data_IF_448405710982
#
_entry.id   IF_448405710982
#
_cell.length_a   1.000
_cell.length_b   1.000
_cell.length_c   1.000
_cell.angle_alpha   90.00
_cell.angle_beta   90.00
_cell.angle_gamma   90.00
#
_symmetry.space_group_name_H-M   'P 1'
#
loop_
_entity.id
_entity.type
_entity.pdbx_description
1 polymer ?
#
# COMPACT_ATOMS: atom_id res chain seq x y z
N UNK A 1 19.61 -9.82 -1.81
CA UNK A 1 17.99 -9.36 -2.56
C UNK A 1 17.24 -9.74 -2.59
N UNK A 2 16.12 -9.81 -1.63
CA UNK A 2 14.68 -10.89 -1.92
C UNK A 2 14.48 -10.51 -3.32
N UNK A 3 14.17 -11.80 -4.62
CA UNK A 3 13.37 -11.41 -5.66
C UNK A 3 11.90 -10.47 -5.29
N UNK A 4 11.85 -9.45 -6.58
CA UNK A 4 10.66 -8.56 -6.21
C UNK A 4 9.43 -9.62 -6.09
N UNK A 5 8.44 -9.58 -5.06
CA UNK A 5 7.25 -10.37 -4.50
C UNK A 5 6.62 -9.41 -5.51
N UNK A 6 5.05 -10.07 -6.09
CA UNK A 6 4.54 -9.35 -6.88
C UNK A 6 4.50 -8.74 -8.19
N UNK A 7 5.27 -9.46 -8.82
CA UNK A 7 5.43 -9.18 -10.74
C UNK A 7 4.08 -9.40 -11.40
N UNK A 8 3.36 -10.28 -10.66
CA UNK A 8 1.51 -10.12 -11.30
C UNK A 8 1.03 -9.17 -11.08
N UNK A 9 0.74 -8.72 -9.65
CA UNK A 9 0.09 -7.53 -8.92
C UNK A 9 0.83 -6.20 -9.97
N UNK A 10 1.95 -6.39 -9.67
CA UNK A 10 2.75 -5.12 -10.87
C UNK A 10 2.13 -4.61 -12.05
N UNK A 11 1.99 -5.91 -12.91
CA UNK A 11 1.26 -6.23 -14.22
C UNK A 11 -0.18 -5.60 -13.90
N UNK A 12 -1.36 -5.89 -13.11
CA UNK A 12 -1.98 -5.98 -12.69
C UNK A 12 -2.26 -4.49 -12.40
N UNK A 13 -1.65 -3.54 -11.57
CA UNK A 13 -1.91 -2.52 -11.62
C UNK A 13 -1.34 -1.15 -12.61
N UNK A 14 -0.39 -2.05 -13.16
CA UNK A 14 0.03 -0.91 -14.42
C UNK A 14 -1.35 -1.43 -15.98
N UNK A 15 -1.78 -2.44 -15.99
CA UNK A 15 -2.95 -2.45 -16.61
C UNK A 15 -4.36 -1.71 -16.14
N UNK A 16 -4.72 -1.39 -14.69
CA UNK A 16 -5.72 -0.55 -14.01
C UNK A 16 -4.92 1.25 -14.56
N UNK A 17 -3.69 1.39 -14.66
CA UNK A 17 -3.21 2.99 -15.08
C UNK A 17 -3.63 3.18 -16.71
N UNK A 18 -3.20 1.91 -17.72
CA UNK A 18 -3.64 2.19 -19.16
C UNK A 18 -5.38 2.53 -18.87
N UNK A 19 -5.97 1.95 -18.24
CA UNK A 19 -7.44 1.67 -18.00
C UNK A 19 -8.06 3.13 -17.45
N UNK A 20 -7.24 4.24 -17.39
CA UNK A 20 -7.57 5.27 -16.80
C UNK A 20 -8.08 5.23 -14.91
N UNK A 21 -8.13 3.94 -14.17
CA UNK A 21 -8.15 3.48 -12.83
C UNK A 21 -7.54 4.66 -12.00
N UNK A 22 -6.36 4.98 -12.51
CA UNK A 22 -5.44 5.96 -11.51
C UNK A 22 -5.50 6.87 -11.84
N UNK A 23 -6.46 7.54 -11.59
CA UNK A 23 -6.50 9.03 -11.98
C UNK A 23 -7.45 9.89 -11.20
N UNK A 24 -7.30 11.07 -11.30
CA UNK A 24 -8.10 12.45 -10.16
C UNK A 24 -8.65 13.25 -11.04
N UNK A 25 -10.18 13.27 -10.85
CA UNK A 25 -11.18 14.54 -11.52
C UNK A 25 -11.10 15.92 -10.53
N UNK A 26 -10.77 17.06 -11.79
CA UNK A 26 -10.56 18.29 -11.69
C UNK A 26 -11.66 19.02 -12.03
N UNK A 27 -12.54 19.07 -11.52
CA UNK A 27 -13.44 19.98 -12.27
C UNK A 27 -14.21 19.19 -13.80
N UNK A 28 -13.55 19.46 -15.02
CA UNK A 28 -13.84 18.55 -15.67
C UNK A 28 -13.15 17.71 -16.22
N UNK A 29 -11.79 17.82 -15.85
CA UNK A 29 -10.68 17.38 -16.08
C UNK A 29 -10.28 16.42 -15.63
N UNK A 30 -9.89 14.72 -16.21
CA UNK A 30 -9.51 13.87 -15.71
C UNK A 30 -7.80 13.76 -15.65
N UNK A 31 -6.84 13.71 -14.94
CA UNK A 31 -5.47 13.39 -15.22
C UNK A 31 -4.98 12.24 -14.18
N UNK A 32 -3.59 11.65 -14.69
CA UNK A 32 -2.94 10.76 -14.04
C UNK A 32 -2.87 11.39 -12.45
N UNK A 33 -2.80 10.28 -11.44
CA UNK A 33 -2.46 10.93 -10.03
C UNK A 33 -1.19 9.99 -9.95
N UNK A 34 0.09 10.56 -10.10
CA UNK A 34 1.13 10.12 -9.71
C UNK A 34 1.38 9.37 -8.14
N UNK A 35 0.82 9.95 -6.92
CA UNK A 35 0.67 9.85 -5.67
C UNK A 35 -0.25 8.24 -5.57
N UNK A 36 -1.34 8.53 -6.41
CA UNK A 36 -1.84 6.91 -6.36
C UNK A 36 -1.37 5.55 -6.92
N UNK A 37 -0.49 6.19 -7.91
CA UNK A 37 0.61 5.02 -8.70
C UNK A 37 1.50 4.65 -7.81
N UNK A 38 2.39 5.61 -7.59
CA UNK A 38 3.32 5.31 -6.91
C UNK A 38 3.16 4.57 -5.21
N UNK A 39 2.10 4.90 -4.65
CA UNK A 39 1.54 4.03 -3.63
C UNK A 39 0.83 2.84 -4.17
N UNK A 40 0.28 2.59 -4.89
CA UNK A 40 -0.64 1.03 -5.64
C UNK A 40 0.96 0.25 -5.96
N UNK A 41 1.64 0.85 -6.88
CA UNK A 41 3.20 0.05 -6.76
C UNK A 41 3.87 -0.51 -6.48
N UNK A 42 3.76 0.05 -4.86
CA UNK A 42 4.73 -0.03 -4.07
C UNK A 42 3.98 -1.50 -2.96
N UNK A 43 2.68 -1.00 -2.92
CA UNK A 43 1.89 -2.21 -2.29
C UNK A 43 2.18 -3.26 -3.55
N UNK A 44 2.28 -2.97 -4.38
CA UNK A 44 2.09 -4.46 -5.18
C UNK A 44 3.43 -5.12 -5.35
N UNK A 45 4.43 -4.22 -5.39
CA UNK A 45 5.52 -4.80 -5.31
C UNK A 45 6.19 -5.35 -4.15
N UNK A 46 5.75 -5.09 -2.81
CA UNK A 46 6.00 -5.37 -1.67
C UNK A 46 4.55 -6.84 -1.07
N UNK A 47 3.86 -7.58 -2.01
CA UNK A 47 2.79 -8.18 -1.73
C UNK A 47 2.65 -9.31 -2.28
N UNK A 48 2.77 -10.56 -1.68
CA UNK A 48 2.48 -11.29 -2.55
C UNK A 48 1.82 -11.89 -3.92
N UNK A 49 2.47 -12.75 -5.05
CA UNK A 49 1.11 -12.75 -6.05
C UNK A 49 0.10 -13.55 -5.78
N UNK A 50 -1.13 -13.72 -6.29
CA UNK A 50 -1.97 -14.31 -6.81
C UNK A 50 -2.01 -15.14 -7.83
N UNK A 51 -1.76 -16.80 -7.77
CA UNK A 51 -1.83 -17.51 -7.14
C UNK A 51 -0.17 -17.55 -6.24
N UNK A 52 -0.58 -18.51 -5.34
CA UNK A 52 0.78 -18.33 -4.87
C UNK A 52 1.51 -19.37 -4.96
N UNK A 53 2.99 -19.60 -5.25
CA UNK A 53 3.93 -20.70 -5.80
C UNK A 53 4.21 -21.39 -4.33
N UNK A 54 4.79 -22.74 -4.38
CA UNK A 54 4.64 -23.74 -3.26
C UNK A 54 5.38 -23.44 -2.27
N UNK A 55 6.44 -22.39 -2.16
CA UNK A 55 7.03 -22.13 -1.48
C UNK A 55 6.31 -21.23 -0.15
N UNK A 56 5.82 -20.17 -0.93
CA UNK A 56 5.00 -19.06 -0.50
C UNK A 56 3.67 -19.87 0.50
N UNK A 57 2.65 -20.65 -0.84
CA UNK A 57 1.86 -21.13 0.29
C UNK A 57 2.19 -22.46 1.47
N UNK A 58 3.43 -22.66 1.30
CA UNK A 58 4.20 -23.94 2.64
C UNK A 58 4.32 -22.61 3.55
N UNK A 59 4.38 -21.17 3.18
CA UNK A 59 5.10 -19.92 4.52
C UNK A 59 3.69 -19.72 5.10
N UNK A 60 2.67 -19.49 4.76
CA UNK A 60 1.55 -19.08 5.28
C UNK A 60 1.28 -17.59 4.30
N UNK A 61 1.71 -16.97 3.34
CA UNK A 61 1.96 -16.09 2.92
C UNK A 61 0.81 -15.90 2.14
N UNK A 62 0.31 -14.66 2.63
CA UNK A 62 -1.11 -13.83 2.63
C UNK A 62 -0.73 -13.02 1.32
N UNK A 63 -1.23 -13.31 0.20
CA UNK A 63 -1.27 -12.60 -1.46
C UNK A 63 -2.11 -11.23 -1.27
N UNK A 64 -1.39 -10.69 -1.90
CA UNK A 64 -2.19 -9.25 -2.43
C UNK A 64 -2.11 -8.22 -0.93
N UNK A 65 -1.53 -8.16 0.36
CA UNK A 65 -1.67 -7.92 1.30
C UNK A 65 -0.28 -6.87 1.77
N UNK A 66 -0.44 -5.85 2.07
CA UNK A 66 0.20 -4.89 2.39
C UNK A 66 -0.14 -4.92 3.79
N UNK A 67 1.11 -4.63 5.04
CA UNK A 67 0.61 -4.36 6.18
C UNK A 67 2.11 -3.22 7.24
N UNK A 68 2.89 -3.12 6.44
CA UNK A 68 4.16 -2.18 6.48
C UNK A 68 3.57 -0.67 7.29
N UNK A 69 2.66 -0.23 6.90
CA UNK A 69 2.20 0.88 7.64
C UNK A 69 2.31 2.05 6.44
N UNK A 70 2.01 3.50 6.57
CA UNK A 70 2.31 4.53 5.87
C UNK A 70 3.97 5.00 6.45
N UNK A 71 4.06 5.09 7.58
CA UNK A 71 5.80 5.62 7.96
C UNK A 71 6.69 4.81 6.96
N UNK A 72 6.46 3.77 6.56
CA UNK A 72 7.30 2.71 6.65
C UNK A 72 7.47 3.30 4.76
N UNK A 73 6.40 3.20 4.47
CA UNK A 73 5.99 3.53 3.09
C UNK A 73 6.66 5.07 2.47
N UNK A 74 6.59 6.47 3.55
CA UNK A 74 6.67 7.77 3.21
C UNK A 74 8.62 7.83 3.37
N UNK A 75 9.39 6.71 4.40
CA UNK A 75 10.33 6.90 4.22
C UNK A 75 10.89 6.35 2.73
N UNK A 76 10.58 5.24 2.80
CA UNK A 76 10.73 4.36 1.23
C UNK A 76 10.79 5.25 0.12
N UNK A 77 9.61 5.99 -0.36
CA UNK A 77 9.51 7.15 -1.30
C UNK A 77 10.09 8.47 -1.29
N UNK A 78 11.26 8.66 -0.14
CA UNK A 78 11.71 9.86 0.52
C UNK A 78 11.01 11.28 0.89
N UNK A 79 9.53 10.55 1.27
CA UNK A 79 8.94 11.53 1.47
C UNK A 79 8.91 12.55 2.93
N UNK A 80 9.72 11.59 4.24
CA UNK A 80 10.40 12.26 5.40
C UNK A 80 11.77 13.15 4.88
N UNK A 81 12.43 13.41 4.05
CA UNK A 81 13.84 13.79 4.17
C UNK A 81 13.46 15.04 4.01
N UNK A 82 14.45 15.79 4.83
CA UNK A 82 13.90 17.31 5.55
C UNK A 82 15.67 18.09 4.59
N UNK A 83 15.14 19.13 3.99
CA UNK A 83 16.33 20.09 3.56
C UNK A 83 17.30 20.97 4.69
N UNK A 84 16.26 20.60 5.86
CA UNK A 84 16.88 21.94 6.93
C UNK A 84 17.13 20.60 8.47
N UNK A 85 18.22 20.67 9.17
CA UNK A 85 18.38 20.07 10.05
C UNK A 85 18.05 20.60 11.47
N UNK A 86 17.05 21.59 11.36
CA UNK A 86 16.52 22.25 12.60
C UNK A 86 15.01 21.70 12.91
N UNK A 87 15.01 20.52 11.36
CA UNK A 87 13.44 20.00 11.77
C UNK A 87 14.22 18.62 12.80
N UNK A 88 15.55 18.21 12.87
CA UNK A 88 15.67 17.35 12.96
C UNK A 88 15.69 16.36 14.40
N UNK A 89 14.71 15.88 14.82
CA UNK A 89 14.90 15.48 16.43
C UNK A 89 15.33 14.31 16.18
N UNK A 90 16.88 13.73 17.73
CA UNK A 90 16.85 12.20 17.65
C UNK A 90 15.83 11.37 18.41
N UNK A 91 14.92 10.47 17.89
CA UNK A 91 13.97 9.55 18.57
C UNK A 91 14.56 8.11 18.20
N UNK A 92 14.58 7.58 19.66
CA UNK A 92 15.73 5.88 19.65
C UNK A 92 16.87 6.52 18.85
N UNK A 93 17.46 6.91 19.12
CA UNK A 93 19.18 7.00 18.29
C UNK A 93 18.66 6.78 16.46
N UNK A 94 17.50 7.21 15.97
CA UNK A 94 17.50 7.62 14.94
C UNK A 94 17.17 8.97 14.54
N UNK A 95 17.95 10.17 13.62
CA UNK A 95 17.75 11.33 13.08
C UNK A 95 16.55 11.25 12.64
N UNK A 96 14.62 12.39 13.00
CA UNK A 96 13.92 12.11 12.37
C UNK A 96 13.19 13.39 12.23
N UNK A 97 12.66 13.49 11.23
CA UNK A 97 11.82 14.82 10.99
C UNK A 97 10.20 14.57 11.49
N UNK A 98 10.00 14.63 13.04
CA UNK A 98 8.34 14.31 13.16
C UNK A 98 7.56 14.88 12.48
N UNK A 99 7.29 15.93 12.46
CA UNK A 99 6.30 17.09 11.31
C UNK A 99 6.13 16.18 9.87
N UNK A 100 7.51 16.38 9.67
CA UNK A 100 7.66 15.91 7.86
C UNK A 100 6.88 14.32 7.78
N UNK A 101 7.50 13.70 8.77
CA UNK A 101 6.52 12.45 8.63
C UNK A 101 5.62 12.57 9.22
N UNK A 102 4.73 12.89 9.83
CA UNK A 102 3.38 13.19 9.89
C UNK A 102 2.39 13.51 9.15
N UNK A 103 2.90 14.57 8.28
CA UNK A 103 2.40 15.10 6.42
C UNK A 103 2.39 14.10 5.92
N UNK A 104 3.68 13.34 5.77
CA UNK A 104 3.70 12.66 4.93
C UNK A 104 2.55 11.28 4.71
N UNK A 105 2.45 10.88 6.03
CA UNK A 105 1.60 9.79 6.54
C UNK A 105 0.27 10.44 5.99
N UNK A 106 -0.17 11.74 6.35
CA UNK A 106 -1.24 12.13 6.60
C UNK A 106 -1.83 12.24 4.86
N UNK A 107 -1.02 12.34 4.23
CA UNK A 107 -1.44 12.52 2.42
C UNK A 107 -1.07 10.92 1.67
N UNK A 108 -0.87 10.19 2.67
CA UNK A 108 -0.47 8.72 2.03
C UNK A 108 -1.92 8.27 2.46
N UNK A 109 -2.40 8.64 3.28
CA UNK A 109 -3.95 8.14 4.49
C UNK A 109 -4.96 8.60 3.45
N UNK A 110 -4.81 10.24 2.56
CA UNK A 110 -5.82 10.48 2.03
C UNK A 110 -5.85 9.84 0.62
N UNK A 111 -4.88 9.52 -0.10
CA UNK A 111 -4.33 8.63 -1.41
C UNK A 111 -5.21 7.29 -1.19
N UNK A 112 -4.84 6.66 -0.01
CA UNK A 112 -5.21 5.18 0.72
C UNK A 112 -6.86 5.24 0.67
N UNK A 113 -7.95 6.49 1.02
CA UNK A 113 -8.77 6.35 0.58
C UNK A 113 -9.66 6.79 -0.77
N UNK A 114 -9.04 7.39 -1.26
CA UNK A 114 -9.25 7.47 -2.58
C UNK A 114 -9.18 6.36 -3.57
N UNK A 115 -8.51 5.42 -3.19
CA UNK A 115 -7.94 3.89 -3.60
C UNK A 115 -8.64 3.05 -3.64
N UNK A 116 -9.25 3.33 -2.06
CA UNK A 116 -10.37 2.38 -1.50
C UNK A 116 -11.45 2.92 -2.21
N UNK A 117 -12.02 4.02 -2.01
CA UNK A 117 -13.35 4.60 -2.47
C UNK A 117 -13.35 3.90 -4.37
N UNK A 118 -12.28 3.90 -4.66
CA UNK A 118 -11.79 3.49 -6.35
C UNK A 118 -12.33 1.79 -6.47
N UNK A 119 -12.34 1.31 -5.51
CA UNK A 119 -12.29 -0.32 -5.20
C UNK A 119 -10.83 -0.71 -5.65
N UNK A 120 -10.02 -0.20 -5.51
CA UNK A 120 -8.36 -0.63 -5.61
C UNK A 120 -7.45 -0.99 -4.45
N UNK A 121 -8.04 -1.11 -3.33
CA UNK A 121 -7.70 -1.34 -2.21
C UNK A 121 -9.25 -1.63 -1.30
N UNK A 122 -8.78 -2.05 -0.10
CA UNK A 122 -9.49 -2.53 0.98
C UNK A 122 -9.22 -2.79 2.06
N UNK A 123 -9.66 -1.58 3.24
CA UNK A 123 -9.15 -1.89 4.61
C UNK A 123 -9.86 -3.44 5.26
N UNK A 124 -8.92 -4.17 5.54
CA UNK A 124 -9.27 -5.66 6.23
C UNK A 124 -9.60 -5.76 7.66
N UNK A 125 -8.77 -4.65 8.49
CA UNK A 125 -8.38 -4.27 9.50
C UNK A 125 -7.92 -3.12 9.68
N UNK A 126 -8.43 -2.42 10.61
CA UNK A 126 -7.68 -0.81 10.63
C UNK A 126 -6.92 -1.03 11.86
N UNK A 127 -6.01 -0.17 11.96
CA UNK A 127 -4.24 0.08 12.75
C UNK A 127 -4.40 0.49 13.44
N UNK A 128 -4.06 0.19 15.06
CA UNK A 128 -4.26 0.31 16.11
C UNK A 128 -3.05 1.35 16.96
N UNK A 129 -2.87 2.40 17.21
CA UNK A 129 -1.71 2.92 17.40
C UNK A 129 -1.12 2.27 19.12
N UNK A 130 -2.46 2.03 20.19
CA UNK A 130 -2.17 1.53 21.45
C UNK A 130 -1.71 0.24 21.15
N UNK A 131 -2.02 -0.60 20.05
CA UNK A 131 -1.17 -2.01 20.12
C UNK A 131 0.02 -1.93 18.92
N UNK A 132 0.24 -0.69 18.85
CA UNK A 132 1.37 -0.18 17.30
C UNK A 132 1.01 -1.36 16.50
N UNK A 133 -0.32 -1.87 15.99
CA UNK A 133 -0.13 -2.64 14.42
C UNK A 133 -0.96 -1.80 13.38
N UNK A 134 -0.14 -1.95 12.45
CA UNK A 134 -0.63 -1.13 10.78
C UNK A 134 -1.70 -1.71 10.81
N UNK A 135 -2.51 -1.29 10.08
CA UNK A 135 -3.60 -1.39 9.38
C UNK A 135 -3.17 -2.58 7.87
N UNK A 136 -4.06 -3.99 7.88
CA UNK A 136 -4.37 -4.43 6.78
C UNK A 136 -5.17 -4.23 5.65
N UNK A 137 -4.10 -3.77 4.48
CA UNK A 137 -4.57 -3.45 3.20
C UNK A 137 -4.72 -5.26 2.09
N UNK A 138 -6.01 -5.05 1.65
CA UNK A 138 -5.99 -5.72 0.48
C UNK A 138 -6.09 -5.24 -0.81
N UNK A 139 -5.00 -5.57 -1.94
CA UNK A 139 -4.92 -5.03 -3.25
C UNK A 139 -5.93 -5.90 -4.19
N UNK A 140 -7.15 -4.75 -4.46
CA UNK A 140 -8.64 -5.01 -5.12
C UNK A 140 -8.33 -5.02 -6.67
N UNK A 141 -6.82 -5.31 -7.47
CA UNK A 141 -6.34 -5.08 -8.62
C UNK A 141 -7.17 -6.20 -9.52
N UNK A 142 -7.20 -7.12 -9.24
CA UNK A 142 -7.68 -8.33 -10.26
C UNK A 142 -9.16 -8.11 -10.80
N UNK A 143 -9.92 -9.05 -11.16
CA UNK A 143 -11.01 -9.18 -11.42
C UNK A 143 -12.08 -9.33 -10.46
N UNK A 144 -13.73 -9.19 -10.37
CA UNK A 144 -14.51 -8.95 -9.18
C UNK A 144 -14.89 -10.70 -8.46
N UNK A 145 -14.65 -11.77 -9.33
CA UNK A 145 -13.87 -13.11 -8.99
C UNK A 145 -12.83 -13.46 -7.91
N UNK A 146 -11.69 -12.94 -8.92
CA UNK A 146 -10.51 -13.29 -8.71
C UNK A 146 -10.49 -12.51 -6.82
N UNK A 147 -10.53 -11.07 -7.08
CA UNK A 147 -10.65 -10.63 -5.41
C UNK A 147 -11.45 -11.21 -4.52
N UNK A 148 -12.08 -11.74 -4.95
CA UNK A 148 -13.73 -11.66 -3.88
C UNK A 148 -12.62 -13.41 -3.22
N UNK A 149 -12.44 -14.46 -3.96
CA UNK A 149 -11.21 -15.54 -4.12
C UNK A 149 -10.29 -15.21 -2.81
N UNK A 150 -9.38 -14.50 -3.26
CA UNK A 150 -8.18 -13.72 -1.93
C UNK A 150 -8.09 -13.13 -1.27
N UNK A 151 -9.62 -12.23 -1.48
CA UNK A 151 -10.33 -11.71 -0.01
C UNK A 151 -10.22 -13.20 0.88
N UNK A 152 -11.66 -13.70 0.46
CA UNK A 152 -12.18 -15.32 0.95
C UNK A 152 -10.80 -15.97 1.63
N UNK A 153 -9.46 -16.17 0.77
CA UNK A 153 -8.31 -16.77 0.98
C UNK A 153 -7.63 -16.07 2.49
N UNK A 154 -7.76 -14.61 2.42
CA UNK A 154 -7.21 -13.92 3.15
C UNK A 154 -7.61 -13.85 5.03
N UNK A 155 -8.90 -13.38 4.79
CA UNK A 155 -9.76 -13.58 5.64
C UNK A 155 -9.78 -14.47 6.30
N UNK A 156 -10.13 -16.10 6.10
CA UNK A 156 -9.66 -17.43 6.94
C UNK A 156 -8.55 -17.58 7.49
N UNK A 157 -7.50 -17.14 7.04
CA UNK A 157 -6.12 -16.73 7.28
C UNK A 157 -5.99 -15.74 8.59
N UNK A 158 -6.53 -14.78 8.25
CA UNK A 158 -6.52 -13.55 9.01
C UNK A 158 -7.19 -13.94 10.38
N UNK A 159 -8.43 -14.87 10.70
CA UNK A 159 -9.42 -14.92 11.05
C UNK A 159 -9.97 -13.28 11.39
N UNK A 160 -10.50 -13.10 10.51
CA UNK A 160 -11.69 -12.30 10.47
C UNK A 160 -12.42 -12.37 9.39
#
# INVERSE_FOLDING_TARGET
MQEEMGYRNIKLMQNLATQGRITTKRGETRSFDPMQFSMLLTMAAESFDWPLDAAAKKNGALPRIYRRGWLYMARALGMTITDSMDEVEVIGNEPRAPKLELKAMQRLSSTAKKLEKAGLIKCLRRGNSQKRNNAVWLLTIGTSEENAEVEAYVRSRLRL
#
